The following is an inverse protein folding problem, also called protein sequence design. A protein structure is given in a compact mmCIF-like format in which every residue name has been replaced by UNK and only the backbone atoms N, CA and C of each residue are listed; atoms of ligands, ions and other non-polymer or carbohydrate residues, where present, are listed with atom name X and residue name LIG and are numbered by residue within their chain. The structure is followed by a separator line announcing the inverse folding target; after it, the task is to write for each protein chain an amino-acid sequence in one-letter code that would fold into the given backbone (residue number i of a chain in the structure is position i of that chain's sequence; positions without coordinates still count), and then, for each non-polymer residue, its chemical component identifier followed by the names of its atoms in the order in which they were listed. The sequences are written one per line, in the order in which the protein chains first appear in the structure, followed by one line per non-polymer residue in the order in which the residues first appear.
data_IF_162098239778
#
_entry.id   IF_162098239778
#
_cell.length_a   1.000
_cell.length_b   1.000
_cell.length_c   1.000
_cell.angle_alpha   90.00
_cell.angle_beta   90.00
_cell.angle_gamma   90.00
#
_symmetry.space_group_name_H-M   'P 1'
#
loop_
_entity.id
_entity.type
_entity.pdbx_description
1 polymer ?
#
# COMPACT_ATOMS: atom_id res chain seq x y z
N UNK A 1 3.80 8.41 9.71
CA UNK A 1 2.35 8.74 10.00
C UNK A 1 1.55 7.85 8.89
N UNK A 2 2.72 8.33 7.42
CA UNK A 2 2.10 7.78 5.90
C UNK A 2 2.12 6.14 6.05
N UNK A 3 2.45 5.41 6.31
CA UNK A 3 3.20 4.09 6.60
C UNK A 3 1.65 3.57 7.36
N UNK A 4 1.36 4.30 8.32
CA UNK A 4 -0.19 3.83 9.25
C UNK A 4 -0.75 3.91 8.27
N UNK A 5 -0.92 4.73 7.43
CA UNK A 5 -2.44 5.69 6.69
C UNK A 5 -2.17 4.66 5.78
N UNK A 6 -1.24 4.04 4.64
CA UNK A 6 -1.25 3.12 3.47
C UNK A 6 -1.56 1.83 4.22
N UNK A 7 -1.32 1.37 5.22
CA UNK A 7 -2.03 0.12 5.79
C UNK A 7 -3.22 0.18 6.19
N UNK A 8 -4.12 1.03 6.23
CA UNK A 8 -5.25 0.84 6.50
C UNK A 8 -5.84 0.60 5.00
N UNK A 9 -5.20 0.74 4.10
CA UNK A 9 -5.59 -0.24 2.21
C UNK A 9 -6.29 -1.28 2.69
N UNK A 10 -5.99 -2.27 3.11
CA UNK A 10 -6.81 -3.43 3.73
C UNK A 10 -8.16 -3.65 3.97
N UNK A 11 -8.14 -2.64 4.91
CA UNK A 11 -9.46 -2.17 5.84
C UNK A 11 -10.41 -1.75 4.65
N UNK A 12 -10.16 -0.68 4.07
CA UNK A 12 -10.63 0.31 3.25
C UNK A 12 -11.19 -0.56 1.52
N UNK A 13 -10.17 -1.30 1.27
CA UNK A 13 -10.60 -2.51 0.43
C UNK A 13 -11.65 -3.78 0.44
N UNK A 14 -11.50 -3.80 1.52
CA UNK A 14 -12.67 -4.56 2.52
C UNK A 14 -13.95 -4.23 2.35
N UNK A 15 -13.96 -3.03 2.93
CA UNK A 15 -14.91 -2.14 3.03
C UNK A 15 -15.70 -1.70 1.49
N UNK A 16 -14.93 -1.42 0.89
CA UNK A 16 -15.39 -0.94 -0.57
C UNK A 16 -15.71 -2.10 -1.33
N UNK A 17 -15.00 -3.22 -1.34
CA UNK A 17 -15.49 -4.61 -1.54
C UNK A 17 -16.90 -5.01 -1.71
N UNK A 18 -17.13 -4.70 -0.19
CA UNK A 18 -18.79 -5.09 0.79
C UNK A 18 -19.52 -4.00 0.19
N UNK A 19 -19.19 -2.79 0.30
CA UNK A 19 -20.20 -1.52 0.09
C UNK A 19 -20.55 -1.54 -1.69
N UNK A 20 -19.70 -1.79 -2.55
CA UNK A 20 -19.67 -1.81 -3.86
C UNK A 20 -20.38 -3.14 -4.97
N UNK A 21 -19.21 -4.44 -4.28
CA UNK A 21 -19.27 -5.58 -4.93
C UNK A 21 -19.84 -6.42 -3.82
N UNK A 22 -20.70 -6.12 -3.04
CA UNK A 22 -21.52 -7.30 -2.25
C UNK A 22 -20.83 -8.54 -1.82
N UNK A 23 -19.50 -8.31 -1.78
CA UNK A 23 -18.74 -9.41 -0.85
C UNK A 23 -18.71 -9.82 0.59
N UNK A 24 -19.00 -10.50 0.56
CA UNK A 24 -18.63 -10.68 2.45
C UNK A 24 -17.54 -11.38 2.75
N UNK A 25 -16.71 -10.94 3.45
CA UNK A 25 -15.61 -11.97 4.90
C UNK A 25 -16.50 -12.60 5.70
N UNK A 26 -15.63 -13.69 5.64
CA UNK A 26 -15.90 -14.53 7.06
C UNK A 26 -15.38 -13.77 7.97
N UNK A 27 -15.84 -14.04 9.43
CA UNK A 27 -15.27 -13.16 10.53
C UNK A 27 -13.96 -13.85 10.89
N UNK A 28 -13.11 -15.03 10.50
CA UNK A 28 -12.00 -14.98 10.54
C UNK A 28 -10.76 -13.69 9.73
N UNK A 29 -11.57 -13.57 8.45
CA UNK A 29 -11.01 -12.55 7.74
C UNK A 29 -10.83 -11.23 8.50
N UNK A 30 -12.06 -10.74 9.17
CA UNK A 30 -12.51 -9.71 9.57
C UNK A 30 -11.31 -9.38 10.89
N UNK A 31 -11.56 -10.80 11.51
CA UNK A 31 -10.25 -10.76 12.71
C UNK A 31 -9.06 -10.64 12.63
N UNK A 32 -8.76 -10.79 11.15
CA UNK A 32 -7.21 -11.08 10.36
C UNK A 32 -6.79 -9.74 10.02
N UNK A 33 -7.96 -8.52 9.19
CA UNK A 33 -7.58 -7.68 9.02
C UNK A 33 -7.62 -6.35 10.58
N UNK A 34 -8.48 -6.87 11.13
CA UNK A 34 -8.21 -6.16 12.73
C UNK A 34 -6.77 -6.09 13.38
N UNK A 35 -6.57 -7.49 13.28
CA UNK A 35 -5.00 -7.55 14.05
C UNK A 35 -3.96 -7.44 13.17
N UNK A 36 -3.72 -7.49 11.77
CA UNK A 36 -3.03 -6.42 10.81
C UNK A 36 -2.90 -5.14 10.92
N UNK A 37 -3.77 -4.51 11.36
CA UNK A 37 -4.45 -3.22 12.12
C UNK A 37 -3.31 -2.50 13.16
N UNK A 38 -3.80 -4.07 14.57
CA UNK A 38 -3.37 -3.48 14.98
C UNK A 38 -1.75 -3.63 15.29
N UNK A 39 -1.02 -4.89 14.43
CA UNK A 39 0.42 -5.06 14.51
C UNK A 39 1.02 -3.72 13.85
N UNK A 40 0.44 -3.48 12.96
CA UNK A 40 1.06 -2.06 12.70
C UNK A 40 1.30 -0.93 13.58
N UNK A 41 -0.10 -0.87 14.33
CA UNK A 41 -0.01 0.16 15.57
C UNK A 41 1.14 -0.27 16.24
N UNK A 42 1.55 -1.54 16.90
CA UNK A 42 2.29 -1.89 17.78
C UNK A 42 4.19 -1.09 17.12
N UNK A 43 3.78 -1.77 15.63
CA UNK A 43 5.52 -1.17 15.12
C UNK A 43 5.51 0.76 15.16
N UNK A 44 4.68 1.01 14.57
CA UNK A 44 4.26 2.82 14.42
C UNK A 44 4.30 3.39 15.28
N UNK A 45 3.28 2.57 16.28
CA UNK A 45 3.03 3.78 17.09
C UNK A 45 3.55 4.44 18.44
N UNK A 46 4.44 3.97 18.89
CA UNK A 46 5.77 4.47 19.33
C UNK A 46 6.60 5.65 18.42
N UNK A 47 6.61 5.35 17.53
CA UNK A 47 7.24 6.56 16.52
C UNK A 47 6.55 7.66 16.37
N UNK A 48 5.43 7.56 16.42
CA UNK A 48 4.35 9.00 16.59
C UNK A 48 4.83 10.04 18.06
N UNK A 49 6.27 10.38 17.81
CA UNK A 49 6.70 11.94 18.52
C UNK A 49 6.45 12.88 18.31
N UNK A 50 5.86 13.11 16.45
CA UNK A 50 6.11 14.80 16.14
C UNK A 50 4.38 15.11 15.82
N UNK A 51 4.51 16.20 15.90
CA UNK A 51 2.70 16.68 15.52
C UNK A 51 2.83 16.63 14.23
N UNK A 52 1.13 15.97 13.79
CA UNK A 52 1.05 15.37 12.43
C UNK A 52 0.61 17.04 11.81
N UNK A 53 0.87 17.10 10.49
CA UNK A 53 0.86 18.09 9.56
C UNK A 53 -0.89 17.64 9.11
N UNK A 54 -1.70 18.62 9.37
CA UNK A 54 -3.21 18.43 8.56
C UNK A 54 -3.23 17.67 6.85
N UNK A 55 -2.04 19.03 6.17
CA UNK A 55 -2.50 18.57 4.92
C UNK A 55 -1.55 17.70 4.48
N UNK A 56 -0.46 17.41 4.80
CA UNK A 56 -0.15 15.86 4.45
C UNK A 56 -0.89 14.43 4.69
N UNK A 57 -1.12 14.37 6.24
CA UNK A 57 -2.31 13.95 6.59
C UNK A 57 -3.48 13.43 5.70
N UNK A 58 -4.63 15.02 5.18
CA UNK A 58 -5.38 14.84 4.27
C UNK A 58 -4.75 14.05 2.90
N UNK A 59 -3.84 14.52 2.53
CA UNK A 59 -3.06 13.86 1.14
C UNK A 59 -2.99 12.65 1.08
N UNK A 60 -2.22 12.24 2.27
CA UNK A 60 -1.96 10.65 2.54
C UNK A 60 -3.55 10.03 2.53
N UNK A 61 -4.68 10.66 3.25
CA UNK A 61 -5.92 9.88 3.46
C UNK A 61 -7.12 10.01 2.09
N UNK A 62 -6.51 10.79 0.77
CA UNK A 62 -6.89 11.29 -0.57
C UNK A 62 -6.29 9.74 -0.85
N UNK A 63 -5.03 9.49 -0.95
CA UNK A 63 -4.20 8.93 -1.85
C UNK A 63 -4.36 7.53 -1.31
N UNK A 64 -4.76 6.99 -0.32
CA UNK A 64 -5.08 5.68 0.17
C UNK A 64 -6.19 5.47 -0.24
N UNK A 65 -7.74 6.63 -0.20
CA UNK A 65 -8.71 6.41 -0.72
C UNK A 65 -8.72 6.14 -2.33
N UNK A 66 -7.68 6.96 -3.01
CA UNK A 66 -7.81 6.47 -4.67
C UNK A 66 -7.19 5.51 -4.92
N UNK A 67 -5.99 4.84 -4.00
CA UNK A 67 -5.91 3.43 -4.32
C UNK A 67 -6.49 2.32 -3.73
N UNK A 68 -7.39 2.60 -3.20
CA UNK A 68 -8.56 2.08 -2.62
C UNK A 68 -9.51 1.56 -3.91
N UNK A 69 -9.85 2.47 -4.51
CA UNK A 69 -10.75 2.85 -5.87
C UNK A 69 -10.18 1.76 -7.22
N UNK A 70 -8.94 2.27 -7.34
CA UNK A 70 -7.84 1.76 -8.27
C UNK A 70 -7.74 0.38 -8.00
N UNK A 71 -7.23 -0.13 -6.93
CA UNK A 71 -7.34 -2.25 -6.45
C UNK A 71 -8.20 -2.51 -6.92
N UNK A 72 -9.86 -1.75 -6.41
CA UNK A 72 -11.30 -2.55 -7.21
C UNK A 72 -11.64 -2.52 -8.38
N UNK A 73 -11.35 -0.75 -9.38
CA UNK A 73 -11.05 -0.87 -10.62
C UNK A 73 -10.47 -2.05 -11.55
N UNK A 74 -8.82 -1.89 -10.99
CA UNK A 74 -8.00 -3.15 -11.97
C UNK A 74 -9.00 -4.40 -11.62
N UNK A 75 -9.29 -5.44 -10.33
CA UNK A 75 -10.48 -6.36 -10.46
C UNK A 75 -11.51 -6.10 -11.68
N UNK A 76 -11.91 -5.32 -11.51
CA UNK A 76 -13.04 -5.21 -13.03
C UNK A 76 -12.51 -5.44 -13.85
N UNK A 77 -11.59 -4.17 -14.57
CA UNK A 77 -10.92 -4.22 -15.72
C UNK A 77 -9.91 -5.30 -16.31
N UNK A 78 -9.40 -6.18 -15.23
CA UNK A 78 -8.55 -7.36 -15.70
C UNK A 78 -9.48 -8.46 -15.79
N UNK A 79 -10.64 -8.59 -16.38
CA UNK A 79 -11.16 -9.83 -16.66
C UNK A 79 -11.35 -10.07 -18.02
N UNK A 80 -10.92 -9.45 -18.53
CA UNK A 80 -10.56 -9.27 -20.03
C UNK A 80 -9.96 -8.07 -20.75
N UNK A 81 -9.20 -7.18 -20.11
CA UNK A 81 -8.40 -6.46 -20.91
C UNK A 81 -6.62 -6.57 -20.51
N UNK A 82 -5.74 -5.89 -21.30
CA UNK A 82 -4.31 -6.22 -21.21
C UNK A 82 -4.00 -5.42 -19.85
N UNK A 83 -3.36 -6.10 -19.28
CA UNK A 83 -2.78 -5.31 -17.73
C UNK A 83 -2.17 -4.45 -17.84
N UNK A 84 -1.45 -4.29 -18.56
CA UNK A 84 0.09 -3.77 -18.98
C UNK A 84 -0.55 -2.74 -19.59
N UNK A 85 -1.47 -2.31 -20.69
CA UNK A 85 -1.90 -1.20 -21.00
C UNK A 85 -2.79 -0.18 -19.67
N UNK A 86 -3.71 -0.88 -19.07
CA UNK A 86 -3.80 -0.54 -17.90
C UNK A 86 -2.84 0.69 -17.16
N UNK A 87 -1.94 -0.26 -17.03
CA UNK A 87 -1.01 0.13 -16.01
C UNK A 87 -0.32 1.45 -16.97
N UNK A 88 0.22 1.02 -17.98
CA UNK A 88 0.79 2.11 -18.34
C UNK A 88 0.00 3.99 -18.92
N UNK A 89 -1.24 3.75 -19.26
CA UNK A 89 -2.04 4.65 -19.07
C UNK A 89 -2.38 5.45 -17.42
N UNK A 90 -2.40 4.45 -16.63
CA UNK A 90 -2.50 4.86 -15.76
C UNK A 90 -1.10 5.61 -15.16
N UNK A 91 0.02 5.16 -15.52
CA UNK A 91 1.03 5.78 -15.35
C UNK A 91 1.39 7.31 -16.11
N UNK A 92 1.09 7.42 -17.38
CA UNK A 92 0.83 8.32 -18.64
C UNK A 92 0.23 9.47 -17.62
N UNK A 93 -1.14 8.70 -17.37
CA UNK A 93 -2.10 10.14 -16.71
C UNK A 93 -1.43 10.85 -15.26
N UNK A 94 -1.46 9.79 -14.67
CA UNK A 94 -0.72 10.34 -13.23
C UNK A 94 0.68 11.04 -13.38
N UNK A 95 1.34 11.16 -14.45
CA UNK A 95 2.57 11.68 -14.78
C UNK A 95 2.20 13.10 -15.36
N UNK A 96 0.66 13.31 -16.01
CA UNK A 96 0.52 14.69 -17.15
C UNK A 96 -0.07 15.62 -15.43
N UNK A 97 -1.14 14.92 -14.38
CA UNK A 97 -1.60 15.17 -13.22
C UNK A 97 -0.28 15.97 -12.53
N UNK A 98 0.50 14.96 -12.39
CA UNK A 98 1.77 15.32 -11.41
C UNK A 98 2.65 16.62 -12.16
N UNK A 99 2.31 16.86 -13.53
CA UNK A 99 2.63 18.22 -13.96
C UNK A 99 2.74 19.43 -13.07
N UNK A 100 0.89 19.55 -12.48
CA UNK A 100 0.93 20.27 -12.77
C UNK A 100 1.11 20.98 -10.85
N UNK A 101 1.27 20.03 -10.07
CA UNK A 101 1.53 20.72 -8.45
C UNK A 101 3.37 20.91 -8.77
N UNK A 102 3.98 20.04 -9.73
CA UNK A 102 5.59 20.45 -9.94
C UNK A 102 5.49 22.14 -10.31
N UNK A 103 4.70 22.31 -11.33
CA UNK A 103 4.79 24.00 -11.90
C UNK A 103 4.63 24.74 -10.69
N UNK A 104 4.00 24.17 -9.89
CA UNK A 104 3.52 24.92 -8.97
C UNK A 104 4.47 25.35 -7.35
N UNK A 105 4.80 24.23 -7.37
CA UNK A 105 5.96 24.28 -5.97
C UNK A 105 7.60 23.39 -6.20
N UNK A 106 8.00 23.08 -7.22
CA UNK A 106 9.17 23.12 -7.67
C UNK A 106 9.83 24.08 -8.17
N UNK A 107 11.22 23.71 -7.84
CA UNK A 107 11.93 25.36 -7.90
C UNK A 107 12.84 25.07 -9.23
N UNK A 108 13.09 23.93 -9.94
CA UNK A 108 13.38 23.69 -11.45
C UNK A 108 14.83 23.20 -11.38
N UNK A 109 15.39 23.31 -10.19
CA UNK A 109 16.77 23.21 -10.02
C UNK A 109 17.58 21.84 -10.05
N UNK A 110 18.14 21.20 -11.34
CA UNK A 110 18.57 19.52 -10.78
C UNK A 110 19.98 19.53 -10.53
N UNK A 111 20.41 18.83 -10.13
CA UNK A 111 21.79 18.50 -9.56
C UNK A 111 22.21 16.88 -9.89
N UNK A 112 22.51 17.17 -10.91
CA UNK A 112 22.81 15.74 -11.89
C UNK A 112 24.20 15.23 -11.24
N UNK A 113 23.92 13.76 -10.71
CA UNK A 113 24.97 13.17 -10.48
C UNK A 113 24.59 11.78 -10.82
N UNK A 114 25.74 11.03 -10.87
CA UNK A 114 25.54 9.70 -10.95
C UNK A 114 24.57 8.75 -9.69
N UNK A 115 24.58 9.24 -8.83
CA UNK A 115 23.49 8.79 -7.56
C UNK A 115 22.48 8.82 -8.00
N UNK A 116 22.17 10.42 -8.05
CA UNK A 116 20.70 11.11 -8.65
C UNK A 116 20.18 9.80 -10.12
N UNK A 117 21.13 9.37 -10.70
CA UNK A 117 20.69 9.30 -11.74
C UNK A 117 20.33 7.33 -11.81
N UNK A 118 21.20 6.93 -10.37
CA UNK A 118 20.43 5.14 -10.41
C UNK A 118 19.39 5.58 -9.23
N UNK A 119 19.39 6.56 -8.15
CA UNK A 119 18.42 6.40 -7.45
C UNK A 119 16.99 6.48 -8.37
N UNK A 120 17.19 7.56 -9.75
CA UNK A 120 15.97 7.75 -10.31
C UNK A 120 15.43 6.53 -11.25
N UNK A 121 16.25 5.80 -12.02
CA UNK A 121 16.47 4.75 -12.34
C UNK A 121 15.74 3.70 -11.44
N UNK A 122 16.21 3.18 -10.39
CA UNK A 122 16.23 2.51 -9.43
C UNK A 122 14.48 2.60 -9.56
N UNK A 123 14.25 3.88 -8.67
CA UNK A 123 12.46 4.45 -8.59
C UNK A 123 12.05 3.75 -9.62
N UNK A 124 11.68 4.57 -10.74
CA UNK A 124 11.08 3.86 -12.43
C UNK A 124 10.55 2.42 -12.48
N UNK A 125 12.25 1.76 -12.37
CA UNK A 125 12.33 0.33 -12.37
C UNK A 125 11.88 -0.08 -11.64
N UNK A 126 12.05 -0.66 -10.65
CA UNK A 126 11.73 -1.30 -8.93
C UNK A 126 10.42 -1.27 -8.43
N UNK A 127 10.21 -0.04 -7.95
CA UNK A 127 8.76 0.32 -7.08
C UNK A 127 7.32 0.34 -8.31
N UNK A 128 8.09 1.49 -9.20
CA UNK A 128 7.22 1.89 -10.37
C UNK A 128 6.63 1.68 -11.62
N UNK A 129 7.73 0.17 -11.76
CA UNK A 129 7.00 -0.44 -13.22
C UNK A 129 6.82 -2.04 -12.40
N UNK A 130 8.34 -2.93 -11.87
CA UNK A 130 7.71 -3.75 -11.15
C UNK A 130 7.17 -4.24 -10.34
N UNK A 131 7.09 -3.53 -9.15
CA UNK A 131 6.48 -3.82 -8.05
C UNK A 131 4.95 -3.32 -8.37
N UNK A 132 4.61 -2.53 -9.40
CA UNK A 132 3.09 -2.48 -9.93
C UNK A 132 2.96 -3.46 -10.89
N UNK A 133 3.54 -3.77 -11.74
CA UNK A 133 3.35 -5.07 -11.96
C UNK A 133 2.78 -6.39 -11.58
N UNK A 134 3.66 -6.37 -10.47
CA UNK A 134 3.60 -7.62 -9.63
C UNK A 134 2.42 -7.50 -8.65
N UNK A 135 2.00 -6.21 -7.87
CA UNK A 135 1.20 -5.61 -7.26
C UNK A 135 -0.48 -6.11 -8.26
N UNK A 136 -0.72 -5.71 -9.58
CA UNK A 136 -1.71 -6.29 -10.41
C UNK A 136 -1.65 -7.62 -10.81
N UNK A 137 -0.74 -8.35 -11.24
CA UNK A 137 -0.70 -10.11 -11.13
C UNK A 137 -1.32 -10.41 -9.44
N UNK A 138 -0.92 -9.84 -8.61
CA UNK A 138 -1.29 -10.59 -7.09
C UNK A 138 -2.80 -10.49 -6.75
N UNK A 139 -3.19 -9.11 -7.50
CA UNK A 139 -4.79 -8.57 -7.26
C UNK A 139 -5.52 -9.72 -8.32
N UNK A 140 -5.26 -9.99 -9.19
CA UNK A 140 -5.72 -11.07 -10.32
C UNK A 140 -5.62 -12.40 -9.55
N UNK A 141 -4.54 -12.72 -8.89
CA UNK A 141 -4.30 -14.19 -8.65
C UNK A 141 -5.26 -14.44 -7.40
N UNK A 142 -5.23 -13.51 -6.68
CA UNK A 142 -5.70 -13.89 -5.11
C UNK A 142 -7.18 -13.12 -4.76
N UNK A 143 -6.92 -11.48 -5.30
CA UNK A 143 -8.08 -10.63 -5.42
C UNK A 143 -8.05 -9.93 -4.65
N UNK A 144 -8.57 -8.68 -4.40
CA UNK A 144 -8.32 -7.25 -3.69
C UNK A 144 -7.74 -7.38 -2.45
N UNK A 145 -8.87 -7.97 -1.66
CA UNK A 145 -8.65 -7.62 0.25
C UNK A 145 -7.53 -8.54 0.46
N UNK A 146 -7.36 -9.96 -0.07
CA UNK A 146 -6.10 -10.72 0.16
C UNK A 146 -4.68 -10.28 -0.57
N UNK A 147 -5.33 -9.61 -1.62
CA UNK A 147 -3.65 -8.28 -2.07
C UNK A 147 -2.85 -7.57 -1.09
N UNK A 148 -4.10 -7.07 -0.68
CA UNK A 148 -4.33 -5.48 0.09
C UNK A 148 -3.55 -6.00 1.27
N UNK A 149 -3.79 -6.97 2.05
CA UNK A 149 -2.82 -7.20 3.43
C UNK A 149 -2.02 -7.68 3.59
N UNK A 150 -1.07 -7.49 1.85
CA UNK A 150 0.37 -7.44 2.14
C UNK A 150 0.68 -5.81 2.50
N UNK A 151 0.31 -4.95 2.03
CA UNK A 151 0.26 -3.25 2.83
C UNK A 151 0.76 -3.26 4.25
N UNK A 152 0.12 -4.24 5.21
CA UNK A 152 0.55 -4.43 6.78
C UNK A 152 1.95 -4.56 6.64
N UNK A 153 2.35 -5.17 5.51
CA UNK A 153 4.03 -5.33 5.98
C UNK A 153 5.12 -4.27 5.94
N UNK A 154 4.47 -2.75 4.98
CA UNK A 154 5.11 -1.93 4.51
C UNK A 154 5.61 -0.99 6.10
N UNK A 155 5.40 -1.23 7.40
CA UNK A 155 5.93 -0.81 8.84
C UNK A 155 7.03 -1.58 8.72
N UNK A 156 7.16 -2.87 9.19
CA UNK A 156 7.98 -3.88 9.15
C UNK A 156 9.16 -3.77 8.12
N UNK A 157 8.74 -3.86 7.05
CA UNK A 157 9.94 -3.70 6.02
C UNK A 157 10.66 -2.52 5.99
N UNK A 158 10.10 -1.04 6.51
CA UNK A 158 10.68 -0.04 6.32
C UNK A 158 11.74 0.41 8.01
N UNK A 159 11.15 -0.60 8.65
CA UNK A 159 11.74 -0.81 9.68
C UNK A 159 12.97 -1.13 9.88
N UNK A 160 12.82 -2.19 8.62
CA UNK A 160 14.12 -3.13 8.68
C UNK A 160 15.14 -2.66 7.85
N UNK A 161 14.15 -2.18 6.46
CA UNK A 161 15.72 -1.36 5.73
C UNK A 161 16.33 -0.56 6.79
N UNK A 162 15.53 0.50 7.73
CA UNK A 162 15.87 1.33 8.74
C UNK A 162 17.11 1.11 9.33
N UNK A 163 17.01 -0.23 9.77
CA UNK A 163 17.89 -0.76 10.62
C UNK A 163 19.21 -0.91 10.18
N UNK A 164 18.99 -1.57 9.07
CA UNK A 164 19.75 -2.19 8.18
C UNK A 164 21.07 -1.20 7.80
N UNK A 165 19.92 -0.17 7.40
CA UNK A 165 21.04 0.83 6.30
C UNK A 165 21.51 2.43 7.38
N UNK A 166 20.54 2.66 8.26
CA UNK A 166 20.50 3.67 9.17
C UNK A 166 20.86 3.72 10.70
N UNK A 167 20.74 2.18 11.04
CA UNK A 167 21.36 1.40 12.03
C UNK A 167 20.62 2.09 13.36
N UNK A 168 18.95 1.99 12.42
CA UNK A 168 17.77 1.80 13.84
C UNK A 168 18.19 0.77 14.88
N UNK A 169 17.77 0.90 16.23
CA UNK A 169 17.43 -0.28 16.81
C UNK A 169 16.03 -1.11 16.63
N UNK A 170 15.60 -2.33 16.54
CA UNK A 170 14.61 -2.97 16.43
C UNK A 170 13.92 -3.27 17.52
N UNK A 171 12.84 -2.56 18.02
CA UNK A 171 12.33 -2.51 19.06
C UNK A 171 11.11 -4.31 19.56
N UNK A 172 11.06 -4.77 21.07
CA UNK A 172 10.24 -5.89 21.17
C UNK A 172 8.97 -6.15 20.83
N UNK A 173 8.31 -4.24 20.50
CA UNK A 173 7.41 -4.15 19.86
C UNK A 173 7.60 -4.36 18.33
N UNK A 174 8.16 -4.38 18.05
CA UNK A 174 8.27 -4.47 16.44
C UNK A 174 8.26 -5.55 15.96
N UNK A 175 9.17 -6.41 17.04
CA UNK A 175 9.17 -8.06 16.90
C UNK A 175 7.56 -8.55 16.51
N UNK A 176 7.13 -8.25 18.84
CA UNK A 176 5.63 -8.86 18.42
C UNK A 176 4.61 -8.01 17.12
N UNK A 177 4.83 -7.11 16.41
CA UNK A 177 4.19 -6.12 15.45
C UNK A 177 4.13 -7.35 14.50
N UNK A 178 5.24 -7.87 13.77
CA UNK A 178 5.32 -8.37 12.74
C UNK A 178 4.99 -10.23 13.06
N UNK A 179 5.23 -10.72 14.04
CA UNK A 179 4.01 -11.97 14.20
C UNK A 179 2.61 -11.70 14.22
N UNK A 180 2.10 -10.86 14.80
CA UNK A 180 0.98 -10.27 14.53
C UNK A 180 0.28 -9.88 13.21
N UNK A 181 1.17 -9.02 12.29
CA UNK A 181 0.97 -9.05 11.44
C UNK A 181 1.04 -10.47 10.29
N UNK A 182 2.22 -11.57 10.73
CA UNK A 182 2.02 -12.71 9.33
C UNK A 182 1.05 -13.46 10.28
N UNK A 183 0.23 -13.69 11.16
CA UNK A 183 -0.43 -14.22 11.42
C UNK A 183 -2.04 -13.96 11.19
N UNK A 184 -2.11 -12.43 11.05
CA UNK A 184 -3.34 -11.51 9.96
C UNK A 184 -3.14 -11.50 8.75
N UNK A 185 -2.10 -11.95 8.37
CA UNK A 185 -2.15 -12.29 6.92
C UNK A 185 -2.36 -13.34 6.30
N UNK A 186 -2.02 -14.35 6.87
CA UNK A 186 -2.38 -16.12 7.46
C UNK A 186 -4.41 -16.14 7.66
N UNK A 187 -4.32 -15.17 8.07
CA UNK A 187 -5.92 -15.85 8.84
C UNK A 187 -6.83 -15.37 7.74
N UNK A 188 -6.52 -13.75 7.26
CA UNK A 188 -7.17 -13.70 5.63
C UNK A 188 -6.77 -14.32 4.05
N UNK A 189 -5.87 -15.03 4.27
CA UNK A 189 -5.99 -15.82 3.55
C UNK A 189 -6.25 -17.24 3.66
N UNK A 190 -6.78 -17.38 4.27
CA UNK A 190 -7.04 -19.09 4.77
C UNK A 190 -8.72 -18.35 4.86
N UNK A 191 -9.34 -17.37 5.38
CA UNK A 191 -10.50 -16.97 4.68
C UNK A 191 -11.19 -17.08 3.68
N UNK A 192 -11.81 -17.91 3.10
CA UNK A 192 -13.06 -18.36 2.19
C UNK A 192 -13.51 -17.08 1.81
N UNK A 193 -13.81 -16.47 0.58
CA UNK A 193 -14.28 -15.37 0.64
C UNK A 193 -16.28 -16.38 0.31
N UNK A 194 -17.13 -15.66 0.96
CA UNK A 194 -18.67 -16.13 0.51
C UNK A 194 -19.27 -15.18 -0.51
N UNK A 195 -18.92 -16.32 -2.08
CA UNK A 195 -19.84 -15.34 -2.72
C UNK A 195 -20.62 -15.58 -2.52
N UNK A 196 -22.31 -14.57 -2.00
CA UNK A 196 -23.45 -14.75 -2.67
C UNK A 196 -24.07 -14.31 -3.84
N UNK A 197 -24.62 -15.78 -4.54
CA UNK A 197 -25.07 -16.14 -5.93
C UNK A 197 -26.52 -15.13 -5.76
#
# INVERSE_FOLDING_TARGET
LASIIASTLPLLVALAGWLIAKETLRPLGIAGLIGGMAGVFLIMGTRLTQGVDPVGLALCGIGVLALTFATLAVRGASSGGNVMVVVGFQMLIGSLVLWVPALVFETWAVNWSVTFVAAFLYTLFMPGLLATMVWFWLVRRIGATRAATFHFMNPFLGVAIAAVLLGETIGVLDVVGVVVIALAILAVQFSKSVTTT
#
